data_IF_304944992334
#
_entry.id   IF_304944992334
#
_cell.length_a   1.000
_cell.length_b   1.000
_cell.length_c   1.000
_cell.angle_alpha   90.00
_cell.angle_beta   90.00
_cell.angle_gamma   90.00
#
_symmetry.space_group_name_H-M   'P 1'
#
loop_
_entity.id
_entity.type
_entity.pdbx_description
1 polymer ?
#
# COMPACT_ATOMS: atom_id res chain seq x y z
N UNK A 1 -32.14 22.13 -9.16
CA UNK A 1 -31.38 21.58 -10.57
C UNK A 1 -31.67 19.90 -10.24
N UNK A 2 -32.22 18.99 -11.59
CA UNK A 2 -32.91 17.52 -11.42
C UNK A 2 -31.95 16.75 -10.38
N UNK A 3 -30.77 17.00 -10.54
CA UNK A 3 -29.91 16.26 -9.89
C UNK A 3 -29.93 16.52 -8.32
N UNK A 4 -30.34 17.84 -8.13
CA UNK A 4 -30.73 17.87 -6.41
C UNK A 4 -31.67 17.55 -5.78
N UNK A 5 -32.78 17.45 -6.83
CA UNK A 5 -34.19 17.44 -6.49
C UNK A 5 -34.00 15.40 -6.67
N UNK A 6 -33.64 14.44 -6.77
CA UNK A 6 -33.12 12.97 -6.71
C UNK A 6 -32.11 12.95 -5.53
N UNK A 7 -32.03 13.74 -4.72
CA UNK A 7 -31.20 13.82 -3.43
C UNK A 7 -29.97 13.80 -3.48
N UNK A 8 -29.51 13.77 -4.73
CA UNK A 8 -27.59 13.58 -4.80
C UNK A 8 -26.89 15.02 -4.04
N UNK A 9 -26.08 14.68 -3.47
CA UNK A 9 -25.10 15.82 -2.94
C UNK A 9 -23.84 15.92 -4.23
N UNK A 10 -24.09 17.20 -4.53
CA UNK A 10 -23.44 17.45 -5.55
C UNK A 10 -22.73 18.83 -5.92
N UNK A 11 -21.46 18.55 -5.86
CA UNK A 11 -20.72 19.82 -5.88
C UNK A 11 -20.74 20.75 -7.43
N UNK A 12 -21.07 21.68 -7.20
CA UNK A 12 -21.26 22.70 -8.93
C UNK A 12 -20.56 23.97 -9.02
N UNK A 13 -19.60 23.77 -10.14
CA UNK A 13 -19.13 25.12 -10.33
C UNK A 13 -19.14 25.62 -11.81
N UNK A 14 -19.35 27.07 -12.26
CA UNK A 14 -18.94 27.13 -13.32
C UNK A 14 -17.73 28.28 -13.99
N UNK A 15 -16.89 27.51 -14.44
CA UNK A 15 -15.28 28.50 -14.79
C UNK A 15 -15.02 28.33 -15.95
N UNK A 16 -14.29 29.37 -16.46
CA UNK A 16 -13.47 29.56 -17.62
C UNK A 16 -12.37 28.45 -17.57
N UNK A 17 -11.47 27.76 -18.56
CA UNK A 17 -10.11 27.42 -18.63
C UNK A 17 -9.08 28.25 -17.75
N UNK A 18 -9.30 29.58 -17.65
CA UNK A 18 -8.18 30.52 -16.75
C UNK A 18 -8.45 29.95 -15.59
N UNK A 19 -9.29 30.60 -14.94
CA UNK A 19 -10.04 30.12 -13.69
C UNK A 19 -9.81 28.56 -13.05
N UNK A 20 -9.88 27.52 -14.09
CA UNK A 20 -10.03 26.27 -13.68
C UNK A 20 -8.32 26.00 -13.71
N UNK A 21 -7.59 26.68 -14.50
CA UNK A 21 -5.94 26.31 -14.48
C UNK A 21 -5.58 27.65 -12.97
N UNK A 22 -5.89 28.48 -12.59
CA UNK A 22 -5.43 29.24 -11.79
C UNK A 22 -5.57 28.59 -10.34
N UNK A 23 -6.72 27.97 -9.76
CA UNK A 23 -7.36 27.71 -8.84
C UNK A 23 -6.51 26.36 -8.88
N UNK A 24 -6.51 25.67 -9.74
CA UNK A 24 -5.27 24.07 -9.54
C UNK A 24 -4.36 24.85 -9.07
N UNK A 25 -3.32 25.53 -9.99
CA UNK A 25 -1.93 26.38 -9.30
C UNK A 25 -1.79 25.93 -7.66
N UNK A 26 -3.25 26.51 -7.23
CA UNK A 26 -3.10 27.29 -6.01
C UNK A 26 -3.79 25.79 -4.86
N UNK A 27 -4.34 24.94 -5.47
CA UNK A 27 -5.01 23.91 -4.42
C UNK A 27 -5.00 22.42 -5.21
N UNK A 28 -4.25 21.54 -4.40
CA UNK A 28 -3.88 20.27 -4.92
C UNK A 28 -5.17 19.26 -5.43
N UNK A 29 -6.50 19.40 -4.32
CA UNK A 29 -7.73 18.83 -4.25
C UNK A 29 -8.10 19.28 -5.72
N UNK A 30 -8.13 21.00 -6.07
CA UNK A 30 -8.56 20.90 -7.52
C UNK A 30 -8.08 20.28 -8.53
N UNK A 31 -6.77 20.00 -9.05
CA UNK A 31 -5.81 19.72 -9.30
C UNK A 31 -6.35 18.56 -9.80
N UNK A 32 -6.14 17.84 -8.42
CA UNK A 32 -6.79 16.30 -8.63
C UNK A 32 -7.97 15.89 -9.28
N UNK A 33 -8.91 16.94 -9.04
CA UNK A 33 -10.51 16.62 -9.40
C UNK A 33 -10.30 17.16 -11.17
N UNK A 34 -9.62 17.70 -11.18
CA UNK A 34 -9.90 18.10 -12.65
C UNK A 34 -9.04 17.15 -13.70
N UNK A 35 -8.21 16.49 -13.22
CA UNK A 35 -7.23 15.44 -13.26
C UNK A 35 -8.23 14.30 -13.58
N UNK A 36 -9.75 14.74 -13.33
CA UNK A 36 -10.55 12.78 -13.17
C UNK A 36 -11.34 13.68 -14.23
N UNK A 37 -11.66 15.06 -14.82
CA UNK A 37 -12.69 15.44 -15.78
C UNK A 37 -13.04 14.32 -16.69
N UNK A 38 -14.35 14.65 -17.10
CA UNK A 38 -14.65 13.53 -18.34
C UNK A 38 -15.87 14.90 -19.23
N UNK A 39 -15.44 14.68 -20.38
CA UNK A 39 -17.05 15.16 -20.99
C UNK A 39 -18.25 14.39 -20.96
N UNK A 40 -19.05 15.21 -20.61
CA UNK A 40 -21.07 14.66 -20.54
C UNK A 40 -21.33 15.49 -21.92
N UNK A 41 -21.26 16.24 -21.97
CA UNK A 41 -22.10 17.32 -23.24
C UNK A 41 -21.05 18.85 -23.28
N UNK A 42 -21.07 19.26 -24.42
CA UNK A 42 -20.36 20.38 -24.99
C UNK A 42 -19.51 19.91 -25.86
N UNK A 43 -18.40 20.96 -25.92
CA UNK A 43 -17.24 21.25 -26.96
C UNK A 43 -16.18 20.40 -26.26
N UNK A 44 -15.72 19.57 -27.24
CA UNK A 44 -14.62 18.83 -27.03
C UNK A 44 -13.17 19.41 -26.79
N UNK A 45 -13.01 20.30 -27.28
CA UNK A 45 -12.33 21.21 -27.64
C UNK A 45 -11.91 22.24 -26.86
N UNK A 46 -12.89 22.59 -25.82
CA UNK A 46 -12.79 23.30 -24.49
C UNK A 46 -12.60 22.54 -23.44
N UNK A 47 -12.36 21.12 -23.05
CA UNK A 47 -11.71 19.65 -22.81
C UNK A 47 -10.69 19.71 -22.87
N UNK A 48 -9.97 19.77 -23.89
CA UNK A 48 -8.84 19.10 -24.50
C UNK A 48 -7.84 20.44 -24.25
N UNK A 49 -8.26 21.93 -24.39
CA UNK A 49 -7.97 22.80 -24.04
C UNK A 49 -7.06 23.18 -22.71
N UNK A 50 -8.52 23.01 -21.84
CA UNK A 50 -8.26 22.88 -20.18
C UNK A 50 -7.43 21.61 -19.91
N UNK A 51 -7.30 20.49 -20.42
CA UNK A 51 -6.67 19.37 -19.85
C UNK A 51 -4.95 19.57 -20.12
N UNK A 52 -4.63 20.08 -21.68
CA UNK A 52 -3.59 19.81 -22.46
C UNK A 52 -2.77 21.34 -21.26
N UNK A 53 -3.35 22.51 -20.57
CA UNK A 53 -3.02 23.18 -20.01
C UNK A 53 -2.72 22.63 -18.55
N UNK A 54 -3.58 21.66 -18.07
CA UNK A 54 -2.97 21.45 -16.57
C UNK A 54 -2.27 20.45 -16.89
N UNK A 55 -1.74 19.88 -17.74
CA UNK A 55 -1.03 18.74 -18.06
C UNK A 55 0.56 19.26 -18.09
N UNK A 56 0.75 20.64 -18.57
CA UNK A 56 2.13 22.10 -17.88
C UNK A 56 2.38 21.84 -16.83
N UNK A 57 4.22 21.83 -16.64
CA UNK A 57 4.89 21.65 -15.31
C UNK A 57 4.79 23.27 -14.78
N UNK A 58 4.06 23.88 -15.53
CA UNK A 58 3.87 25.16 -14.78
C UNK A 58 2.44 25.17 -13.66
N UNK A 59 1.72 24.71 -14.46
CA UNK A 59 0.33 24.66 -13.43
C UNK A 59 1.29 23.84 -12.11
N UNK A 60 1.68 22.18 -11.57
CA UNK A 60 2.29 21.22 -10.90
C UNK A 60 3.13 20.72 -11.12
N UNK A 61 5.08 21.05 -10.88
CA UNK A 61 5.67 20.24 -11.45
C UNK A 61 5.32 18.82 -11.07
N UNK A 62 5.61 17.43 -11.37
CA UNK A 62 4.96 16.74 -11.42
C UNK A 62 5.60 16.04 -9.87
N UNK A 63 7.12 16.60 -10.18
CA UNK A 63 7.78 16.18 -8.28
C UNK A 63 7.20 17.12 -7.27
N UNK A 64 6.81 17.98 -7.21
CA UNK A 64 5.73 19.05 -6.71
C UNK A 64 4.44 18.23 -6.06
N UNK A 65 3.73 17.74 -7.26
CA UNK A 65 2.61 17.14 -6.70
C UNK A 65 2.79 15.95 -6.45
N UNK A 66 3.54 15.10 -6.84
CA UNK A 66 3.77 14.01 -6.45
C UNK A 66 4.30 13.70 -4.35
N UNK A 67 4.88 15.16 -4.26
CA UNK A 67 5.49 14.82 -2.70
C UNK A 67 3.87 15.42 -1.95
N UNK A 68 3.11 16.69 -2.57
CA UNK A 68 2.36 16.85 -1.97
C UNK A 68 1.04 15.77 -1.71
N UNK A 69 0.81 15.18 -3.13
CA UNK A 69 0.12 13.63 -2.62
C UNK A 69 0.32 12.84 -1.54
N UNK A 70 1.86 12.73 -1.09
CA UNK A 70 2.43 11.69 -0.38
C UNK A 70 1.91 12.58 1.14
N UNK A 71 2.17 13.75 1.12
CA UNK A 71 1.98 14.44 2.32
C UNK A 71 0.83 14.32 2.91
N UNK A 72 -0.49 14.61 2.27
CA UNK A 72 -1.85 14.56 1.90
C UNK A 72 -2.13 13.05 2.55
N UNK A 73 -1.60 12.11 2.22
CA UNK A 73 -1.24 10.57 2.27
C UNK A 73 -1.22 10.02 3.52
N UNK A 74 -0.61 11.07 3.88
CA UNK A 74 0.49 10.67 5.44
C UNK A 74 -0.35 11.67 6.69
N UNK A 75 -0.88 12.49 6.40
CA UNK A 75 -1.83 13.39 6.84
C UNK A 75 -3.32 12.51 7.14
N UNK A 76 -3.25 11.83 6.03
CA UNK A 76 -5.07 10.91 6.35
C UNK A 76 -4.29 9.76 7.26
N UNK A 77 -3.05 8.86 6.65
CA UNK A 77 -3.09 7.61 7.83
C UNK A 77 -2.83 8.38 9.29
N UNK A 78 -2.09 9.54 9.52
CA UNK A 78 -2.08 9.73 10.84
C UNK A 78 -3.52 10.12 11.36
N UNK A 79 -4.13 10.53 10.71
CA UNK A 79 -5.79 10.79 11.42
C UNK A 79 -6.64 9.41 11.61
N UNK A 80 -6.41 8.49 11.18
CA UNK A 80 -6.48 7.12 11.02
C UNK A 80 -6.16 5.86 11.49
N UNK A 81 -4.85 6.13 12.35
CA UNK A 81 -4.42 5.68 13.19
C UNK A 81 -3.17 5.30 12.92
N UNK A 82 -2.48 5.46 11.68
CA UNK A 82 -1.53 4.84 11.12
C UNK A 82 -1.31 3.45 10.47
N UNK A 83 -2.51 2.75 10.82
CA UNK A 83 -2.54 1.24 10.76
C UNK A 83 -3.77 1.14 10.04
N UNK A 84 -3.41 0.14 8.55
CA UNK A 84 -4.63 -0.31 8.19
C UNK A 84 -5.46 -1.81 8.90
N UNK A 85 -5.04 -1.62 10.45
CA UNK A 85 -5.60 -2.89 11.55
C UNK A 85 -6.20 -2.36 12.80
N UNK A 86 -6.99 -1.58 12.37
CA UNK A 86 -8.44 -0.91 13.02
C UNK A 86 -8.99 -2.18 13.19
N UNK A 87 -9.57 -2.68 14.20
CA UNK A 87 -11.14 -3.65 13.95
C UNK A 87 -12.34 -2.92 13.73
N UNK A 88 -12.49 -1.54 13.67
CA UNK A 88 -13.18 -0.59 13.23
C UNK A 88 -12.69 0.38 12.20
N UNK A 89 -12.05 -0.23 10.78
CA UNK A 89 -11.91 0.53 9.40
C UNK A 89 -12.61 1.52 8.85
N UNK A 90 -12.17 2.27 8.43
CA UNK A 90 -12.56 2.88 7.18
C UNK A 90 -12.18 2.45 5.97
N UNK A 91 -12.89 2.00 5.17
CA UNK A 91 -12.82 1.48 3.73
C UNK A 91 -11.92 2.31 2.62
N UNK A 92 -12.22 3.59 2.43
CA UNK A 92 -11.95 4.40 1.92
C UNK A 92 -10.89 5.17 2.50
N UNK A 93 -10.45 5.60 3.59
CA UNK A 93 -9.17 6.36 4.11
C UNK A 93 -8.42 5.83 4.88
N UNK A 94 -8.72 4.83 5.48
CA UNK A 94 -7.69 3.75 6.42
C UNK A 94 -6.37 3.70 5.59
N UNK A 95 -5.16 3.48 5.62
CA UNK A 95 -4.25 2.96 5.19
C UNK A 95 -4.35 1.52 4.54
N UNK A 96 -4.27 1.65 3.19
CA UNK A 96 -4.53 0.32 2.69
C UNK A 96 -5.75 0.62 1.57
N UNK A 97 -6.73 1.85 1.81
CA UNK A 97 -7.66 1.64 1.33
C UNK A 97 -8.77 2.07 0.32
N UNK A 98 -9.05 2.60 -0.15
CA UNK A 98 -9.65 2.72 -1.78
C UNK A 98 -8.99 3.67 -2.05
N UNK A 99 -8.48 5.06 -0.69
CA UNK A 99 -7.78 6.14 -1.40
C UNK A 99 -6.66 5.94 -1.64
N UNK A 100 -6.07 5.39 -1.13
CA UNK A 100 -4.19 4.88 -1.67
C UNK A 100 -4.11 4.07 -2.85
N UNK A 101 -4.85 3.63 -3.26
CA UNK A 101 -5.28 2.86 -4.93
C UNK A 101 -5.54 4.74 -5.56
N UNK A 102 -6.33 5.44 -5.47
CA UNK A 102 -6.48 6.78 -6.23
C UNK A 102 -5.23 7.76 -6.33
N UNK A 103 -4.89 7.83 -5.05
CA UNK A 103 -3.72 8.39 -4.74
C UNK A 103 -2.40 7.73 -6.35
N UNK A 104 -2.06 6.80 -6.39
CA UNK A 104 -1.19 6.02 -7.14
C UNK A 104 -1.92 6.15 -9.02
N UNK A 105 -3.06 6.29 -8.72
CA UNK A 105 -3.90 7.00 -10.07
C UNK A 105 -3.67 7.91 -10.24
N UNK A 106 -3.74 9.09 -9.46
CA UNK A 106 -3.31 10.45 -9.79
C UNK A 106 -1.98 10.91 -9.98
N UNK A 107 -1.14 10.44 -9.47
CA UNK A 107 -0.06 9.86 -9.32
C UNK A 107 0.42 9.87 -10.93
N UNK A 108 -0.14 8.91 -11.58
CA UNK A 108 0.30 8.01 -12.90
C UNK A 108 -0.47 8.91 -13.90
N UNK A 109 -1.67 9.43 -13.38
CA UNK A 109 -2.20 10.56 -14.49
C UNK A 109 -1.37 11.74 -14.51
N UNK A 110 -0.98 12.25 -13.47
CA UNK A 110 -0.11 13.83 -13.63
C UNK A 110 1.36 13.39 -14.15
N UNK A 111 1.96 12.07 -14.00
CA UNK A 111 3.15 11.63 -14.91
C UNK A 111 2.89 11.14 -16.39
N UNK A 112 1.78 10.76 -16.81
CA UNK A 112 1.99 10.01 -17.86
C UNK A 112 0.67 10.22 -18.54
N UNK A 113 0.09 10.71 -18.48
CA UNK A 113 -1.47 11.46 -18.95
C UNK A 113 -2.47 10.14 -19.01
N UNK A 114 -2.22 9.05 -18.43
CA UNK A 114 -3.20 7.96 -18.39
C UNK A 114 -3.59 7.57 -17.19
N UNK A 115 -4.57 7.02 -17.17
CA UNK A 115 -4.83 6.29 -16.12
C UNK A 115 -3.92 4.59 -15.49
N UNK A 116 -4.10 4.63 -14.52
CA UNK A 116 -3.53 3.30 -13.70
C UNK A 116 -4.03 2.13 -14.62
N UNK A 117 -4.77 1.72 -14.73
CA UNK A 117 -5.64 0.76 -15.65
C UNK A 117 -4.58 0.68 -17.03
N UNK A 118 -4.20 1.82 -18.12
CA UNK A 118 -3.71 2.14 -19.17
C UNK A 118 -2.12 2.54 -19.44
N UNK A 119 -1.52 2.23 -17.66
CA UNK A 119 -0.09 2.30 -17.96
C UNK A 119 0.63 0.24 -18.51
N UNK A 120 1.35 0.60 -19.16
CA UNK A 120 2.20 -0.37 -19.72
C UNK A 120 2.50 -1.35 -18.71
N UNK A 121 2.22 -2.23 -18.91
CA UNK A 121 2.87 -3.54 -17.60
C UNK A 121 4.32 -3.69 -18.05
N UNK A 122 5.39 -3.95 -16.95
CA UNK A 122 6.44 -4.11 -16.95
C UNK A 122 7.38 -3.11 -16.42
N UNK A 123 7.48 -1.70 -16.82
CA UNK A 123 8.41 -0.59 -16.54
C UNK A 123 8.22 -0.04 -15.32
N UNK A 124 6.23 0.03 -14.91
CA UNK A 124 6.33 0.84 -13.63
C UNK A 124 5.47 -0.49 -12.64
N UNK A 125 5.00 -0.61 -13.56
CA UNK A 125 3.53 -2.05 -12.69
C UNK A 125 3.60 -3.52 -13.30
N UNK A 126 3.90 -3.99 -12.52
CA UNK A 126 3.85 -5.83 -13.34
C UNK A 126 2.65 -6.00 -13.11
N UNK A 127 2.06 -6.93 -14.25
CA UNK A 127 0.89 -7.53 -14.63
C UNK A 127 0.22 -7.66 -13.30
N UNK A 128 1.03 -8.76 -12.06
CA UNK A 128 0.35 -9.04 -10.72
C UNK A 128 0.37 -8.26 -9.43
N UNK A 129 0.99 -6.95 -9.66
CA UNK A 129 1.08 -5.88 -9.17
C UNK A 129 -0.75 -5.26 -9.58
N UNK A 130 -0.91 -5.00 -11.33
CA UNK A 130 -2.29 -4.52 -11.13
C UNK A 130 -3.11 -5.20 -10.98
N UNK A 131 -3.26 -6.74 -10.98
CA UNK A 131 -4.71 -7.64 -10.86
C UNK A 131 -4.30 -7.23 -9.47
N UNK A 132 -3.58 -7.40 -8.60
CA UNK A 132 -3.80 -7.08 -6.99
C UNK A 132 -4.47 -6.03 -6.94
N UNK A 133 -3.96 -4.60 -7.12
CA UNK A 133 -4.74 -3.37 -7.32
C UNK A 133 -6.36 -3.79 -7.21
N UNK A 134 -6.20 -3.98 -8.95
CA UNK A 134 -8.28 -4.38 -9.38
C UNK A 134 -8.88 -4.72 -8.43
N UNK A 135 -8.33 -6.21 -7.45
CA UNK A 135 -9.01 -7.10 -6.77
C UNK A 135 -8.91 -6.37 -5.70
N UNK A 136 -8.02 -5.66 -4.68
CA UNK A 136 -8.26 -4.81 -4.01
C UNK A 136 -9.48 -3.61 -3.76
N UNK A 137 -9.55 -2.92 -5.09
CA UNK A 137 -10.25 -2.26 -5.75
C UNK A 137 -11.72 -3.05 -5.38
N UNK A 138 -11.87 -3.87 -5.74
CA UNK A 138 -13.26 -4.26 -6.20
C UNK A 138 -13.62 -4.66 -5.00
N UNK A 139 -13.05 -5.44 -4.30
CA UNK A 139 -13.26 -5.86 -2.82
C UNK A 139 -13.37 -4.75 -1.70
N UNK A 140 -12.76 -3.88 -1.55
CA UNK A 140 -13.35 -2.30 -0.61
C UNK A 140 -14.48 -2.05 -1.52
N UNK A 141 -14.69 -1.67 -2.94
CA UNK A 141 -15.82 -1.32 -3.32
C UNK A 141 -17.06 -1.96 -2.55
N UNK A 142 -16.92 -3.00 -2.96
CA UNK A 142 -18.46 -4.07 -2.53
C UNK A 142 -18.57 -3.76 -1.16
N UNK A 143 -17.77 -3.88 -0.13
CA UNK A 143 -18.03 -3.81 1.42
C UNK A 143 -18.29 -2.11 1.49
N UNK A 144 -17.94 -1.20 0.33
CA UNK A 144 -18.29 0.47 0.89
C UNK A 144 -20.09 0.31 0.50
N UNK A 145 -20.17 0.14 -0.97
CA UNK A 145 -21.13 -0.25 -1.40
C UNK A 145 -22.09 -0.66 -0.47
N UNK A 146 -22.15 -1.85 0.05
CA UNK A 146 -23.01 -2.55 0.85
C UNK A 146 -23.41 -2.08 2.02
N UNK A 147 -21.90 -1.03 2.62
CA UNK A 147 -22.06 -0.41 3.71
C UNK A 147 -23.14 0.96 3.43
N UNK A 148 -23.29 1.71 2.26
CA UNK A 148 -23.71 2.41 2.05
C UNK A 148 -25.19 2.75 1.92
N UNK A 149 -25.78 1.05 1.24
CA UNK A 149 -26.75 0.26 1.07
C UNK A 149 -27.95 -0.48 2.27
N UNK A 150 -26.86 -0.36 3.09
CA UNK A 150 -27.63 -0.74 4.50
C UNK A 150 -27.64 0.07 5.37
N UNK A 151 -27.05 1.42 5.13
CA UNK A 151 -27.19 2.52 6.14
C UNK A 151 -28.05 3.74 5.31
N UNK A 152 -28.37 4.06 3.98
CA UNK A 152 -28.91 4.52 3.39
C UNK A 152 -28.56 5.98 3.21
N UNK A 153 -26.84 6.06 3.71
CA UNK A 153 -26.62 6.98 3.73
C UNK A 153 -24.49 6.61 3.46
N UNK A 154 -23.77 7.82 3.16
CA UNK A 154 -21.99 7.77 3.06
C UNK A 154 -21.45 7.26 3.95
N UNK A 155 -21.82 6.19 4.65
CA UNK A 155 -21.23 5.05 5.84
C UNK A 155 -19.41 4.60 5.22
N UNK A 156 -18.76 5.13 5.21
CA UNK A 156 -17.26 4.32 4.77
C UNK A 156 -16.65 3.89 6.35
N UNK A 157 -17.40 3.86 7.37
CA UNK A 157 -16.51 2.51 8.54
C UNK A 157 -17.29 1.79 8.75
N UNK A 158 -16.14 0.43 8.48
CA UNK A 158 -16.57 -0.84 8.94
C UNK A 158 -16.80 -0.91 10.17
N UNK A 159 -17.80 -0.61 11.12
CA UNK A 159 -18.22 -1.11 12.72
C UNK A 159 -19.05 -2.23 12.56
N UNK A 160 -18.70 -2.65 14.18
CA UNK A 160 -18.94 -4.39 14.32
C UNK A 160 -20.21 -4.47 14.15
N UNK A 161 -21.12 -4.01 14.37
CA UNK A 161 -22.50 -4.41 14.02
C UNK A 161 -22.81 -4.49 12.25
N UNK A 162 -22.02 -3.52 11.41
CA UNK A 162 -21.68 -4.04 9.65
C UNK A 162 -21.25 -5.48 9.74
N UNK A 163 -19.97 -5.25 10.52
CA UNK A 163 -19.17 -6.40 9.97
C UNK A 163 -19.78 -8.03 10.40
N UNK A 164 -20.99 -8.05 11.38
CA UNK A 164 -21.44 -9.13 11.51
C UNK A 164 -22.58 -9.47 9.99
N UNK A 165 -23.11 -8.35 10.25
CA UNK A 165 -24.30 -8.47 9.05
C UNK A 165 -23.60 -8.66 7.80
N UNK A 166 -22.66 -8.07 7.27
CA UNK A 166 -21.83 -8.31 5.99
C UNK A 166 -21.30 -9.73 5.74
N UNK A 167 -20.91 -10.70 6.84
CA UNK A 167 -20.40 -12.29 7.22
C UNK A 167 -21.43 -12.53 6.55
N UNK A 168 -22.61 -12.22 7.31
CA UNK A 168 -23.82 -13.71 7.19
C UNK A 168 -24.18 -13.49 5.62
N UNK A 169 -24.32 -11.84 5.11
CA UNK A 169 -25.15 -12.09 4.03
C UNK A 169 -24.22 -12.36 2.94
N UNK A 170 -22.94 -12.53 3.23
CA UNK A 170 -22.03 -13.04 1.97
C UNK A 170 -21.67 -14.43 1.77
N UNK A 171 -22.38 -15.43 2.99
CA UNK A 171 -22.33 -16.36 3.25
C UNK A 171 -21.49 -17.46 3.89
N UNK A 172 -20.20 -16.39 4.84
CA UNK A 172 -19.94 -16.53 5.98
C UNK A 172 -20.31 -17.35 7.02
N UNK A 173 -19.88 -18.94 7.62
CA UNK A 173 -20.33 -19.66 8.94
C UNK A 173 -19.02 -19.59 9.80
N UNK A 174 -20.26 -20.05 10.78
CA UNK A 174 -19.29 -20.56 12.16
C UNK A 174 -18.81 -21.90 11.79
N UNK A 175 -17.26 -21.88 11.33
CA UNK A 175 -16.59 -23.05 11.60
C UNK A 175 -15.03 -22.79 11.97
N UNK A 176 -15.21 -23.61 13.59
CA UNK A 176 -13.38 -23.29 14.50
C UNK A 176 -13.03 -21.81 14.77
N UNK A 177 -13.62 -20.87 13.63
CA UNK A 177 -14.20 -19.38 14.31
C UNK A 177 -15.03 -19.17 13.83
N UNK A 178 -15.25 -17.69 14.19
CA UNK A 178 -16.83 -16.73 13.79
C UNK A 178 -16.60 -16.51 12.57
N UNK A 179 -17.87 -16.50 11.91
CA UNK A 179 -17.72 -15.89 10.03
C UNK A 179 -17.48 -14.70 10.41
N UNK A 180 -18.00 -13.57 11.00
CA UNK A 180 -17.28 -12.20 11.30
C UNK A 180 -15.72 -12.20 11.16
N UNK A 181 -15.36 -13.17 11.97
CA UNK A 181 -13.30 -13.23 12.05
C UNK A 181 -13.07 -13.90 11.04
N UNK A 182 -13.87 -14.75 10.11
CA UNK A 182 -12.93 -14.80 8.83
C UNK A 182 -13.52 -13.51 7.70
N UNK A 183 -14.43 -13.46 7.74
CA UNK A 183 -14.82 -12.22 6.50
C UNK A 183 -13.59 -11.18 7.03
N UNK A 184 -13.60 -11.16 7.93
CA UNK A 184 -12.72 -9.75 8.64
C UNK A 184 -11.47 -10.00 8.33
N UNK A 185 -10.85 -11.43 8.15
CA UNK A 185 -9.60 -11.83 7.84
C UNK A 185 -9.45 -11.92 6.36
N UNK A 186 -10.45 -11.91 5.63
CA UNK A 186 -9.90 -12.09 4.12
C UNK A 186 -10.32 -10.39 3.33
N UNK A 187 -10.83 -9.64 4.28
CA UNK A 187 -10.80 -7.54 4.18
C UNK A 187 -9.50 -7.05 4.41
N UNK A 188 -9.01 -7.97 5.82
CA UNK A 188 -7.79 -7.41 6.09
C UNK A 188 -6.31 -7.67 5.34
N UNK A 189 -6.59 -8.86 4.83
CA UNK A 189 -5.78 -9.52 3.74
C UNK A 189 -5.42 -8.57 2.50
N UNK A 190 -6.62 -8.30 2.13
CA UNK A 190 -7.09 -7.40 0.70
C UNK A 190 -6.13 -5.95 0.90
N UNK A 191 -6.71 -5.35 2.33
CA UNK A 191 -5.97 -3.89 2.90
C UNK A 191 -4.76 -4.02 2.46
N UNK A 192 -3.83 -5.34 3.43
CA UNK A 192 -2.86 -5.27 3.41
C UNK A 192 -1.99 -5.45 1.56
N UNK A 193 -2.67 -6.39 0.69
CA UNK A 193 -2.09 -6.45 -0.66
C UNK A 193 -1.93 -5.03 -1.10
N UNK A 194 -3.03 -4.01 -0.99
CA UNK A 194 -3.65 -3.22 -1.29
C UNK A 194 -1.91 -1.93 -1.09
N UNK A 195 -1.87 -2.10 0.59
CA UNK A 195 -1.01 -1.41 0.95
C UNK A 195 0.32 -1.58 0.64
N UNK A 196 0.96 -3.34 0.41
CA UNK A 196 2.21 -3.18 0.06
C UNK A 196 2.35 -3.11 -1.74
N UNK A 197 1.02 -2.92 -1.79
CA UNK A 197 1.16 -2.77 -3.65
C UNK A 197 1.55 -0.77 -3.69
N UNK A 198 0.68 -0.29 -2.98
CA UNK A 198 1.05 0.96 -3.51
C UNK A 198 2.55 1.47 -2.93
N UNK A 199 2.69 1.00 -1.68
CA UNK A 199 3.60 1.18 -0.98
C UNK A 199 5.22 1.03 -1.93
N UNK A 200 5.22 -0.25 -2.65
CA UNK A 200 6.15 -0.19 -3.60
C UNK A 200 6.36 0.73 -4.64
N UNK A 201 4.83 0.95 -5.47
CA UNK A 201 4.68 1.99 -6.40
C UNK A 201 4.86 3.00 -6.16
N UNK A 202 4.54 4.15 -5.00
CA UNK A 202 5.44 5.03 -4.05
C UNK A 202 6.83 5.11 -4.16
N UNK A 203 7.45 3.94 -4.14
CA UNK A 203 8.94 3.68 -3.97
C UNK A 203 9.45 3.92 -5.58
N UNK A 204 9.02 3.21 -5.99
CA UNK A 204 9.21 3.63 -7.99
C UNK A 204 9.07 4.45 -8.17
N UNK A 205 7.73 5.41 -8.13
CA UNK A 205 7.69 7.12 -8.56
C UNK A 205 8.98 7.79 -7.99
N UNK A 206 8.95 7.38 -6.83
CA UNK A 206 9.79 8.60 -5.63
C UNK A 206 11.38 8.35 -6.79
N UNK A 207 11.39 6.88 -6.58
CA UNK A 207 13.31 6.85 -7.08
C UNK A 207 12.91 7.13 -8.85
N UNK A 208 12.29 7.37 -9.49
CA UNK A 208 11.87 7.54 -11.13
C UNK A 208 11.82 9.55 -11.08
N UNK A 209 10.70 10.00 -10.20
CA UNK A 209 10.96 11.32 -10.21
C UNK A 209 12.04 11.67 -9.56
N UNK A 210 12.39 11.64 -8.30
CA UNK A 210 13.43 12.20 -7.87
C UNK A 210 14.52 12.13 -7.91
N UNK A 211 14.93 10.95 -8.55
CA UNK A 211 16.38 10.70 -8.95
C UNK A 211 16.74 10.87 -10.08
N UNK A 212 17.58 11.86 -10.67
CA UNK A 212 17.73 12.22 -12.14
C UNK A 212 19.28 12.28 -12.33
N UNK A 213 20.47 11.74 -10.95
CA UNK A 213 21.55 11.46 -11.30
C UNK A 213 21.85 10.13 -10.80
N UNK A 214 23.29 10.06 -11.25
CA UNK A 214 23.86 8.49 -10.95
C UNK A 214 24.26 8.62 -9.53
N UNK A 215 23.45 8.07 -8.82
CA UNK A 215 23.79 8.09 -7.30
C UNK A 215 24.59 7.12 -6.89
N UNK A 216 26.53 7.50 -6.33
CA UNK A 216 27.08 6.57 -6.00
C UNK A 216 26.62 5.52 -5.21
N UNK A 217 26.98 4.29 -5.59
CA UNK A 217 26.91 2.99 -5.24
C UNK A 217 27.72 2.69 -4.19
N UNK A 218 28.10 1.71 -3.05
CA UNK A 218 29.02 1.26 -2.37
C UNK A 218 28.54 -0.34 -2.67
N UNK A 219 29.41 -1.05 -2.56
CA UNK A 219 29.57 -2.28 -2.44
C UNK A 219 29.56 -3.13 -1.20
N UNK A 220 28.39 -3.81 -0.65
CA UNK A 220 28.44 -4.44 0.56
C UNK A 220 28.67 -5.73 0.90
N UNK A 221 28.88 -6.53 -0.66
CA UNK A 221 29.31 -7.84 -0.71
C UNK A 221 29.10 -8.35 -2.21
N UNK A 222 29.10 -9.54 -2.47
CA UNK A 222 29.36 -9.97 -3.81
C UNK A 222 27.54 -10.11 -3.99
N UNK A 223 26.78 -9.57 -3.27
CA UNK A 223 25.09 -10.24 -3.46
C UNK A 223 24.39 -8.65 -3.68
N UNK A 224 25.05 -7.90 -2.95
CA UNK A 224 24.38 -6.68 -2.07
C UNK A 224 24.70 -5.39 -2.68
N UNK A 225 24.35 -4.17 -3.09
CA UNK A 225 25.35 -3.03 -2.76
C UNK A 225 23.79 -1.96 -2.49
N UNK A 226 24.26 -1.04 -1.62
CA UNK A 226 24.25 0.41 -1.50
C UNK A 226 24.02 1.49 -2.32
N UNK A 227 22.60 2.02 -2.45
CA UNK A 227 22.48 2.73 -3.37
C UNK A 227 21.23 4.04 -2.76
N UNK A 228 21.63 5.18 -2.82
CA UNK A 228 20.53 6.27 -2.30
C UNK A 228 20.04 5.42 -0.26
N UNK A 229 20.40 5.44 0.33
CA UNK A 229 20.31 4.18 1.44
C UNK A 229 19.28 3.26 1.14
N UNK A 230 19.51 2.77 -0.18
CA UNK A 230 18.86 1.34 -0.56
C UNK A 230 19.39 0.70 -0.52
N UNK A 231 18.94 -1.18 -0.27
CA UNK A 231 19.84 -2.17 0.15
C UNK A 231 19.47 -2.38 -1.79
N UNK A 232 20.49 -2.78 -2.65
CA UNK A 232 20.02 -3.23 -4.18
C UNK A 232 20.57 -4.76 -4.00
N UNK A 233 19.62 -5.18 -4.98
CA UNK A 233 20.51 -6.64 -5.23
C UNK A 233 21.70 -6.46 -6.46
N UNK A 234 22.29 -6.85 -6.58
CA UNK A 234 23.56 -6.74 -7.55
C UNK A 234 23.31 -7.69 -9.03
N UNK A 235 22.45 -8.37 -8.75
CA UNK A 235 22.30 -9.12 -10.21
C UNK A 235 20.71 -10.35 -9.62
N UNK A 236 19.85 -10.24 -10.53
CA UNK A 236 18.74 -10.67 -10.53
C UNK A 236 18.77 -12.00 -10.19
N UNK A 237 19.45 -13.30 -10.17
CA UNK A 237 19.40 -14.48 -9.66
C UNK A 237 20.11 -14.12 -7.98
N UNK A 238 20.05 -13.32 -7.40
CA UNK A 238 20.37 -13.13 -5.96
C UNK A 238 19.56 -14.31 -5.30
N UNK A 239 18.41 -14.33 -4.97
CA UNK A 239 17.32 -15.14 -4.18
C UNK A 239 17.19 -16.65 -4.52
N UNK A 240 17.51 -16.56 -6.07
CA UNK A 240 17.20 -17.97 -6.86
C UNK A 240 18.56 -19.19 -6.90
N UNK A 241 19.82 -17.92 -6.77
CA UNK A 241 20.74 -18.52 -6.76
C UNK A 241 21.61 -18.96 -5.31
N UNK A 242 21.25 -18.51 -4.49
CA UNK A 242 21.44 -18.52 -3.28
C UNK A 242 19.95 -17.88 -2.11
N UNK A 243 19.13 -19.05 -1.68
CA UNK A 243 17.75 -18.83 -0.97
C UNK A 243 18.33 -18.57 0.11
N UNK A 244 19.11 -18.15 0.54
CA UNK A 244 19.66 -18.20 2.15
C UNK A 244 19.79 -16.31 2.11
N UNK A 245 19.78 -15.84 1.24
CA UNK A 245 19.63 -14.46 0.61
C UNK A 245 18.50 -13.90 1.68
N UNK A 246 16.89 -14.36 1.54
CA UNK A 246 15.98 -14.34 1.78
C UNK A 246 16.34 -13.67 3.30
N UNK A 247 16.83 -14.30 3.85
CA UNK A 247 16.78 -13.67 5.20
C UNK A 247 18.64 -13.07 5.35
N UNK A 248 18.87 -13.07 5.09
CA UNK A 248 20.54 -12.51 5.26
C UNK A 248 20.45 -11.35 4.74
N UNK A 249 19.84 -11.07 4.10
CA UNK A 249 19.64 -8.96 3.56
C UNK A 249 18.29 -8.27 4.65
N UNK A 250 18.14 -9.11 5.66
CA UNK A 250 17.43 -8.34 6.92
C UNK A 250 18.59 -8.57 7.89
N UNK A 251 19.01 -9.73 7.91
CA UNK A 251 20.71 -9.20 8.74
C UNK A 251 21.80 -8.08 8.27
N UNK A 252 21.90 -8.11 6.82
CA UNK A 252 22.43 -6.86 6.84
C UNK A 252 21.59 -5.65 6.52
N UNK A 253 20.89 -5.45 6.63
CA UNK A 253 20.30 -4.40 6.82
C UNK A 253 20.07 -3.66 8.37
N UNK A 254 20.04 -4.79 9.03
CA UNK A 254 19.99 -4.64 10.87
C UNK A 254 20.92 -4.35 11.38
N UNK A 255 22.39 -4.46 10.53
CA UNK A 255 23.64 -4.41 11.10
C UNK A 255 23.93 -2.95 10.30
N UNK A 256 23.61 -2.55 9.49
CA UNK A 256 23.84 -1.13 8.40
C UNK A 256 23.08 0.08 8.82
N UNK A 257 23.49 0.78 9.56
CA UNK A 257 22.35 2.54 9.80
C UNK A 257 22.07 3.04 8.53
N UNK A 258 23.31 2.62 7.72
CA UNK A 258 22.64 3.17 6.25
C UNK A 258 21.80 2.92 5.58
N UNK A 259 20.92 1.51 5.75
CA UNK A 259 20.71 1.18 4.85
C UNK A 259 19.06 1.54 5.65
N UNK A 260 18.27 2.90 5.01
CA UNK A 260 16.66 2.83 5.34
C UNK A 260 15.54 1.73 4.74
N UNK A 261 15.93 1.87 3.29
CA UNK A 261 15.05 1.09 2.26
C UNK A 261 15.56 -0.14 2.02
N UNK A 262 15.01 -0.90 1.09
CA UNK A 262 14.75 -2.12 0.26
C UNK A 262 14.61 -1.48 -1.21
N UNK A 263 15.38 -1.42 -2.04
CA UNK A 263 15.69 -0.95 -3.59
C UNK A 263 13.97 -1.51 -4.00
N UNK A 264 12.96 -0.90 -4.87
CA UNK A 264 11.92 -1.74 -5.79
C UNK A 264 12.27 -2.90 -6.22
N UNK A 265 13.13 -3.38 -7.08
CA UNK A 265 12.94 -4.35 -8.01
C UNK A 265 13.64 -4.81 -7.07
N UNK A 266 14.89 -4.76 -5.90
CA UNK A 266 15.27 -6.23 -4.81
C UNK A 266 14.21 -6.38 -4.02
N UNK A 267 13.11 -5.80 -3.71
CA UNK A 267 11.78 -5.75 -3.12
C UNK A 267 10.86 -7.01 -3.81
N UNK A 268 10.59 -6.65 -6.05
CA UNK A 268 9.64 -7.54 -6.73
C UNK A 268 10.86 -8.72 -6.96
N UNK A 269 12.18 -9.09 -6.61
CA UNK A 269 13.07 -10.10 -6.58
C UNK A 269 12.47 -11.31 -5.18
N UNK A 270 12.67 -10.28 -4.71
CA UNK A 270 12.15 -10.67 -2.97
C UNK A 270 10.73 -11.41 -3.20
N UNK A 271 9.85 -10.77 -3.24
CA UNK A 271 8.59 -11.60 -3.12
C UNK A 271 8.46 -12.75 -4.32
N UNK A 272 9.12 -12.40 -5.68
CA UNK A 272 9.23 -13.67 -6.42
C UNK A 272 10.09 -14.65 -6.11
N UNK A 273 11.14 -14.82 -5.73
CA UNK A 273 11.41 -15.27 -4.53
C UNK A 273 10.69 -15.89 -3.41
N UNK A 274 10.29 -16.03 -2.50
CA UNK A 274 9.21 -16.10 -1.24
C UNK A 274 8.72 -17.58 -1.21
N UNK A 275 8.28 -18.03 -2.55
CA UNK A 275 8.28 -19.55 -2.53
C UNK A 275 9.13 -20.13 -2.24
N UNK A 276 10.40 -20.06 -2.23
CA UNK A 276 11.49 -20.53 -2.03
C UNK A 276 11.97 -20.78 -0.60
N UNK A 277 10.77 -20.52 0.98
CA UNK A 277 10.84 -20.33 2.15
C UNK A 277 10.16 -21.80 2.18
N UNK A 278 10.50 -23.07 1.65
CA UNK A 278 10.00 -24.23 2.05
C UNK A 278 10.60 -24.70 3.30
N UNK A 279 9.92 -26.08 3.54
CA UNK A 279 10.38 -26.88 4.86
C UNK A 279 11.93 -27.15 4.67
N UNK A 280 12.73 -27.52 3.55
CA UNK A 280 13.95 -27.44 3.30
C UNK A 280 14.72 -26.57 3.84
N UNK A 281 14.48 -25.24 3.58
CA UNK A 281 14.96 -23.97 3.72
C UNK A 281 15.05 -23.57 5.32
N UNK A 282 13.35 -24.03 5.95
CA UNK A 282 13.24 -23.66 7.25
C UNK A 282 14.43 -24.68 7.97
N UNK A 283 14.47 -26.06 7.66
CA UNK A 283 15.65 -26.89 8.25
C UNK A 283 17.16 -26.70 8.16
N UNK A 284 17.30 -25.48 7.32
CA UNK A 284 18.86 -25.58 6.92
C UNK A 284 19.14 -24.62 8.43
N UNK A 285 20.62 -25.30 8.61
CA UNK A 285 21.36 -24.66 9.94
C UNK A 285 21.77 -23.03 9.60
N UNK A 286 22.55 -22.85 8.58
CA UNK A 286 22.53 -21.48 7.88
C UNK A 286 21.53 -20.44 7.92
N UNK A 287 19.89 -20.73 7.28
CA UNK A 287 19.31 -19.90 7.51
C UNK A 287 18.01 -19.78 9.25
N UNK A 288 18.49 -21.08 9.79
CA UNK A 288 18.41 -20.97 11.06
C UNK A 288 18.69 -20.06 12.04
N UNK A 289 20.21 -19.68 11.81
CA UNK A 289 21.53 -19.26 12.30
C UNK A 289 21.23 -17.57 11.97
N UNK A 290 20.84 -17.21 10.53
CA UNK A 290 20.65 -15.82 9.88
C UNK A 290 19.27 -15.86 10.86
N UNK A 291 18.09 -16.24 10.44
CA UNK A 291 17.30 -15.57 11.67
C UNK A 291 17.23 -15.24 13.11
N UNK A 292 17.97 -16.14 13.98
CA UNK A 292 18.32 -15.84 15.12
C UNK A 292 18.98 -14.89 15.41
N UNK A 293 20.13 -14.61 14.46
CA UNK A 293 21.10 -13.30 14.43
C UNK A 293 20.26 -11.76 14.49
N UNK A 294 18.89 -12.29 13.53
CA UNK A 294 17.58 -10.98 13.02
C UNK A 294 17.17 -11.18 14.26
N UNK A 295 17.22 -11.79 15.20
CA UNK A 295 16.31 -11.28 16.32
C UNK A 295 17.49 -11.21 17.59
N UNK A 296 18.45 -11.69 17.55
CA UNK A 296 19.28 -11.42 18.50
C UNK A 296 19.79 -9.55 18.32
N UNK A 297 19.56 -9.39 17.00
CA UNK A 297 19.84 -7.65 16.82
C UNK A 297 19.44 -6.72 17.63
N UNK A 298 20.27 -5.93 18.81
CA UNK A 298 19.58 -5.58 19.59
C UNK A 298 19.15 -3.86 19.51
N UNK A 299 19.03 -3.56 18.53
CA UNK A 299 18.36 -2.24 18.22
C UNK A 299 17.29 -2.55 16.86
N UNK A 300 17.77 -3.32 16.24
CA UNK A 300 16.86 -3.51 14.92
C UNK A 300 15.58 -4.90 14.93
N UNK A 301 15.68 -5.63 15.63
CA UNK A 301 14.77 -7.01 15.40
C UNK A 301 13.49 -6.55 15.03
N UNK A 302 12.58 -5.96 16.09
CA UNK A 302 11.61 -5.04 15.56
C UNK A 302 10.85 -4.66 14.62
N UNK A 303 12.06 -4.27 14.09
CA UNK A 303 12.11 -3.55 12.41
C UNK A 303 12.36 -4.18 11.47
N UNK A 304 13.22 -5.03 11.62
CA UNK A 304 14.03 -6.28 10.61
C UNK A 304 12.18 -6.98 10.90
N UNK A 305 11.78 -7.62 11.70
CA UNK A 305 10.61 -8.19 11.68
C UNK A 305 9.17 -7.98 10.80
N UNK A 306 8.73 -6.41 11.12
CA UNK A 306 8.06 -5.85 10.24
C UNK A 306 8.28 -5.43 8.87
N UNK A 307 9.45 -5.49 8.50
CA UNK A 307 9.78 -5.62 7.16
C UNK A 307 9.69 -6.88 6.34
N UNK A 308 10.31 -8.01 7.16
CA UNK A 308 10.00 -9.12 6.83
C UNK A 308 8.31 -9.19 6.40
N UNK A 309 7.83 -9.29 7.58
CA UNK A 309 6.26 -9.52 7.51
C UNK A 309 5.72 -8.85 6.55
N UNK A 310 5.92 -7.45 5.85
CA UNK A 310 5.18 -6.71 4.83
C UNK A 310 5.49 -6.91 3.85
N UNK A 311 6.71 -7.95 3.70
CA UNK A 311 7.39 -8.35 2.45
C UNK A 311 6.86 -9.97 2.35
N UNK A 312 5.84 -10.61 2.92
CA UNK A 312 5.54 -11.89 3.41
C UNK A 312 6.67 -13.01 3.64
N UNK A 313 7.94 -12.41 3.79
CA UNK A 313 8.87 -13.70 4.23
C UNK A 313 8.73 -13.75 5.55
N UNK A 314 8.35 -13.43 6.83
CA UNK A 314 8.06 -13.77 7.94
C UNK A 314 6.28 -14.85 8.03
N UNK A 315 5.79 -14.89 7.44
CA UNK A 315 4.62 -15.14 7.32
C UNK A 315 5.19 -16.69 6.81
N UNK A 316 5.71 -16.76 5.52
CA UNK A 316 5.90 -18.06 4.93
C UNK A 316 7.15 -19.05 6.07
N UNK A 317 8.15 -17.93 6.56
CA UNK A 317 9.01 -18.41 7.47
C UNK A 317 8.88 -19.42 8.60
N UNK A 318 7.55 -18.76 9.36
CA UNK A 318 6.89 -18.84 10.51
C UNK A 318 5.54 -19.00 10.05
N UNK A 319 4.72 -20.47 9.90
CA UNK A 319 3.87 -20.99 9.05
C UNK A 319 2.67 -20.31 10.69
N UNK A 320 3.26 -20.77 12.00
CA UNK A 320 2.06 -20.22 12.80
C UNK A 320 1.82 -18.51 12.73
N UNK A 321 2.93 -17.67 12.76
CA UNK A 321 2.66 -16.67 12.44
C UNK A 321 2.06 -15.96 11.29
N UNK A 322 2.10 -16.60 10.28
CA UNK A 322 1.53 -16.86 8.74
C UNK A 322 -0.38 -16.93 8.77
N UNK A 323 -0.41 -17.79 9.97
CA UNK A 323 -1.92 -17.85 9.97
C UNK A 323 -2.64 -17.06 10.66
N UNK A 324 -2.13 -16.24 11.90
CA UNK A 324 -2.51 -14.98 12.60
C UNK A 324 -2.64 -13.54 11.60
N UNK A 325 -1.84 -13.80 10.57
CA UNK A 325 -1.58 -12.75 10.01
C UNK A 325 -3.30 -12.36 8.66
N UNK A 326 -3.96 -10.78 9.29
CA UNK A 326 -4.87 -10.20 8.89
C UNK A 326 -6.29 -11.00 10.03
N UNK A 327 -5.53 -11.51 10.51
CA UNK A 327 -6.92 -12.43 12.15
C UNK A 327 -7.18 -11.16 13.00
N UNK A 328 -8.42 -11.05 12.96
CA UNK A 328 -9.25 -10.48 14.63
C UNK A 328 -9.41 -11.33 15.31
N UNK A 329 -9.90 -10.96 16.59
CA UNK A 329 -10.75 -11.34 17.54
C UNK A 329 -12.32 -10.54 17.62
N UNK A 330 -12.78 -10.91 17.12
CA UNK A 330 -14.47 -9.91 17.78
C UNK A 330 -14.96 -9.82 19.12
N UNK A 331 -14.40 -8.83 19.62
CA UNK A 331 -14.42 -8.66 20.88
C UNK A 331 -14.12 -6.93 21.15
N UNK A 332 -14.69 -6.27 21.94
CA UNK A 332 -14.78 -4.65 22.60
C UNK A 332 -13.29 -4.65 23.23
N UNK A 333 -12.64 -5.76 23.38
CA UNK A 333 -11.45 -5.54 24.34
C UNK A 333 -10.20 -5.23 23.61
N UNK A 334 -9.91 -5.50 22.38
CA UNK A 334 -8.92 -5.83 21.56
C UNK A 334 -8.86 -4.06 20.25
N UNK A 335 -7.89 -4.09 19.78
CA UNK A 335 -7.60 -2.87 19.20
C UNK A 335 -7.28 -2.93 17.77
N UNK A 336 -6.49 -3.81 17.67
CA UNK A 336 -5.64 -4.29 16.59
C UNK A 336 -5.95 -5.80 16.20
N UNK A 337 -5.70 -6.19 14.74
CA UNK A 337 -5.75 -7.82 14.59
C UNK A 337 -4.62 -8.31 15.68
N UNK A 338 -4.53 -9.95 15.27
CA UNK A 338 -3.60 -10.11 16.37
C UNK A 338 -2.04 -10.15 15.63
N UNK A 339 -1.82 -9.97 14.77
CA UNK A 339 -0.59 -10.09 14.17
C UNK A 339 0.08 -8.93 14.37
N UNK A 340 -0.75 -7.37 14.38
CA UNK A 340 -0.13 -6.28 14.51
C UNK A 340 0.19 -6.43 16.02
N UNK A 341 -1.13 -7.01 17.02
CA UNK A 341 -0.31 -6.93 18.57
C UNK A 341 0.29 -7.90 18.77
N UNK A 342 0.75 -8.91 18.34
CA UNK A 342 2.10 -9.53 18.52
C UNK A 342 3.30 -8.66 18.50
N UNK A 343 3.18 -8.25 17.00
CA UNK A 343 4.40 -7.28 16.99
C UNK A 343 4.36 -6.13 18.06
N UNK A 344 3.36 -5.70 18.64
CA UNK A 344 3.39 -4.61 19.23
C UNK A 344 4.16 -5.46 21.02
N UNK A 345 3.37 -6.58 21.22
CA UNK A 345 4.24 -7.10 21.95
C UNK A 345 5.60 -7.73 22.16
N UNK A 346 5.82 -7.97 20.67
CA UNK A 346 7.31 -8.10 20.59
C UNK A 346 8.44 -6.79 20.89
N UNK A 347 7.97 -5.61 20.24
CA UNK A 347 8.31 -4.27 20.63
C UNK A 347 8.83 -4.41 22.25
N UNK A 348 7.54 -4.05 22.82
CA UNK A 348 7.51 -3.80 24.11
C UNK A 348 8.14 -5.14 25.48
N UNK A 349 8.31 -6.00 24.98
CA UNK A 349 8.88 -6.89 25.32
C UNK A 349 10.68 -6.54 25.11
N UNK A 350 11.36 -6.11 24.24
CA UNK A 350 12.15 -5.69 24.03
C UNK A 350 12.83 -4.65 24.74
N UNK A 351 11.93 -3.31 25.10
CA UNK A 351 12.07 -2.66 26.05
C UNK A 351 12.18 -2.80 27.46
N UNK A 352 12.19 -4.10 27.82
CA UNK A 352 12.81 -4.37 29.04
C UNK A 352 13.74 -5.36 29.14
N UNK A 353 14.11 -5.23 28.23
CA UNK A 353 15.78 -5.93 27.69
C UNK A 353 16.78 -4.62 27.90
#
# INVERSE_FOLDING_TARGET
>A
SALWDLGLKIGHSVRTPDECISLASSDITVMTTLLETRLLSGSNDLLLETTNRLESEQVWPTASFFNGKIEEQSARHEKFGLTGYSLEPNVKSSPGGLRDIQVIGWIARRRFGIGLDELPTGEFLTEEELALLNEGHDALSRVRFALHAKTGREEDRLLFEHQQTLAKQWGFEDHGKLAVEQFMQAYFRNVQAVSHTTALLIDIFQKTLLHNEASASVIIDEDFELIDERISARHEAVFSANPSNLLRMFSVIGRDSRIKRIDPETTRLLRASAPLLDDDFKQDPVNRRAFRDIIAAPHSMTKQLRRMLRHGVLARYLPAFGAIVGQMQFDMFHTYTVDAHTMQVIANCRRFL
#
